data_IF_118399130180
#
_entry.id   IF_118399130180
#
_cell.length_a   1.000
_cell.length_b   1.000
_cell.length_c   1.000
_cell.angle_alpha   90.00
_cell.angle_beta   90.00
_cell.angle_gamma   90.00
#
_symmetry.space_group_name_H-M   'P 1'
#
loop_
_entity.id
_entity.type
_entity.pdbx_description
1 polymer ?
#
# COMPACT_ATOMS: atom_id res chain seq x y z
N UNK A 1 6.32 -7.76 -9.42
CA UNK A 1 5.84 -8.31 -8.29
C UNK A 1 5.11 -9.43 -8.75
N UNK A 2 6.07 -11.08 -8.34
CA UNK A 2 5.36 -12.30 -8.12
C UNK A 2 4.73 -12.34 -7.04
N UNK A 3 4.10 -13.30 -6.93
CA UNK A 3 2.93 -13.63 -5.88
C UNK A 3 3.89 -14.53 -4.21
N UNK A 4 3.36 -13.32 -3.35
CA UNK A 4 4.01 -13.23 -2.08
C UNK A 4 5.06 -12.25 -1.73
N UNK A 5 5.67 -11.52 -3.26
CA UNK A 5 6.39 -10.33 -2.63
C UNK A 5 5.64 -9.14 -2.20
N UNK A 6 6.61 -8.40 -1.40
CA UNK A 6 5.83 -7.71 -0.48
C UNK A 6 6.44 -5.89 -1.67
N UNK A 7 5.55 -5.20 -1.35
CA UNK A 7 6.38 -3.82 -1.67
C UNK A 7 5.78 -2.71 -0.83
N UNK A 8 6.74 -2.28 -0.24
CA UNK A 8 6.75 -0.96 0.75
C UNK A 8 7.07 0.52 0.04
N UNK A 9 5.99 1.20 0.36
CA UNK A 9 5.88 2.69 -0.01
C UNK A 9 5.62 3.77 0.84
N UNK A 10 6.70 4.78 0.76
CA UNK A 10 6.51 5.53 1.20
C UNK A 10 5.78 7.16 1.09
N UNK A 11 4.97 7.70 1.56
CA UNK A 11 4.79 9.13 1.11
C UNK A 11 4.06 10.55 2.24
N UNK A 12 4.51 11.74 1.95
CA UNK A 12 4.07 12.46 2.80
C UNK A 12 2.47 13.13 2.29
N UNK A 13 1.62 12.11 1.18
CA UNK A 13 0.76 12.64 0.69
C UNK A 13 -0.43 11.78 0.79
N UNK A 14 -1.32 11.96 2.11
CA UNK A 14 -2.34 11.36 2.58
C UNK A 14 -3.04 11.08 1.20
N UNK A 15 -3.15 12.04 0.65
CA UNK A 15 -4.27 11.92 -0.33
C UNK A 15 -3.90 10.69 -1.64
N UNK A 16 -2.35 10.63 -1.85
CA UNK A 16 -1.95 9.41 -2.81
C UNK A 16 -2.04 8.42 -2.05
N UNK A 17 -2.12 8.17 -0.43
CA UNK A 17 -1.78 6.92 0.42
C UNK A 17 -3.27 6.05 0.45
N UNK A 18 -4.58 7.36 0.26
CA UNK A 18 -6.05 6.67 0.14
C UNK A 18 -6.36 6.27 -1.38
N UNK A 19 -5.44 6.89 -2.29
CA UNK A 19 -5.47 6.30 -3.69
C UNK A 19 -5.27 4.81 -4.21
N UNK A 20 -3.75 5.25 -3.48
CA UNK A 20 -3.09 4.04 -3.74
C UNK A 20 -4.00 1.97 -3.24
N UNK A 21 -4.25 2.76 -2.01
CA UNK A 21 -5.45 1.26 -0.86
C UNK A 21 -6.48 1.05 -1.85
N UNK A 22 -6.76 1.93 -2.12
CA UNK A 22 -8.55 1.85 -3.02
C UNK A 22 -7.91 0.62 -4.94
N UNK A 23 -7.15 1.40 -5.34
CA UNK A 23 -6.70 1.03 -6.51
C UNK A 23 -5.85 -0.72 -5.58
N UNK A 24 -5.48 -1.01 -4.69
CA UNK A 24 -4.69 -1.98 -4.67
C UNK A 24 -5.82 -2.99 -4.09
N UNK A 25 -7.02 -2.54 -3.31
CA UNK A 25 -8.48 -3.58 -3.31
C UNK A 25 -9.09 -3.50 -4.43
N UNK A 26 -8.99 -2.94 -5.39
CA UNK A 26 -9.64 -3.25 -6.95
C UNK A 26 -8.98 -4.49 -7.35
N UNK A 27 -7.68 -4.01 -7.38
CA UNK A 27 -6.79 -5.17 -7.96
C UNK A 27 -6.08 -6.41 -6.91
N UNK A 28 -6.90 -6.59 -6.03
CA UNK A 28 -6.87 -7.57 -5.09
C UNK A 28 -5.64 -7.62 -4.66
N UNK A 29 -4.89 -6.70 -3.92
CA UNK A 29 -3.56 -7.21 -3.35
C UNK A 29 -4.04 -7.05 -1.84
N UNK A 30 -3.56 -7.71 -1.03
CA UNK A 30 -3.24 -6.86 0.44
C UNK A 30 -2.68 -6.08 0.90
N UNK A 31 -3.28 -5.00 1.41
CA UNK A 31 -2.84 -4.06 1.81
C UNK A 31 -2.82 -3.27 3.28
N UNK A 32 -1.59 -2.74 3.52
CA UNK A 32 -1.80 -2.12 5.14
C UNK A 32 -1.35 -0.77 5.12
N UNK A 33 -1.73 0.17 5.86
CA UNK A 33 -1.83 1.98 5.85
C UNK A 33 -1.39 2.13 7.07
N UNK A 34 -0.19 2.79 7.40
CA UNK A 34 0.05 3.08 8.66
C UNK A 34 0.66 4.15 8.47
N UNK A 35 0.98 5.26 9.83
CA UNK A 35 1.38 6.80 9.44
C UNK A 35 2.86 6.06 10.36
N UNK A 36 3.68 6.53 10.07
CA UNK A 36 5.34 5.98 10.52
C UNK A 36 6.06 7.18 11.11
N UNK A 37 5.83 8.51 10.80
CA UNK A 37 6.36 9.24 11.04
C UNK A 37 5.33 10.83 10.95
N UNK A 38 5.47 11.99 11.47
CA UNK A 38 4.61 13.03 11.51
C UNK A 38 4.36 13.42 9.70
N UNK A 39 3.11 12.91 9.38
CA UNK A 39 2.23 13.16 8.11
C UNK A 39 3.66 11.78 6.85
N UNK A 40 4.21 11.42 7.85
CA UNK A 40 4.52 10.11 6.65
C UNK A 40 3.96 9.12 7.11
N UNK A 41 3.13 8.25 5.69
CA UNK A 41 2.30 7.17 5.44
C UNK A 41 3.29 6.48 4.50
N UNK A 42 3.50 5.49 5.44
CA UNK A 42 3.79 3.54 4.55
C UNK A 42 2.78 2.43 4.54
N UNK A 43 2.79 2.13 3.01
CA UNK A 43 1.93 0.97 2.79
C UNK A 43 3.02 -0.30 2.39
N UNK A 44 2.47 -0.89 2.56
CA UNK A 44 2.68 -2.78 2.83
C UNK A 44 1.73 -3.38 1.75
N UNK A 45 2.20 -3.39 -0.02
CA UNK A 45 1.61 -4.15 -0.61
C UNK A 45 1.96 -5.91 -0.75
N UNK A 46 1.29 -6.63 -0.37
CA UNK A 46 1.61 -7.91 -0.89
C UNK A 46 0.70 -8.59 -2.12
N UNK A 47 1.43 -8.85 -2.91
CA UNK A 47 0.86 -9.74 -3.89
C UNK A 47 0.28 -11.08 -3.91
N UNK A 48 -1.05 -11.22 -3.86
CA UNK A 48 -1.52 -12.73 -3.36
C UNK A 48 -1.63 -13.57 -5.22
N UNK A 49 -1.94 -14.76 -5.08
CA UNK A 49 -2.61 -15.43 -6.25
C UNK A 49 -4.19 -15.89 -5.70
N UNK A 50 -4.84 -14.54 -6.97
CA UNK A 50 -5.80 -14.09 -7.23
C UNK A 50 -6.88 -12.99 -6.29
#
# INVERSE_FOLDING_TARGET
>A
MQCGDILVLETEHSCTSRGIVVWAKANRYIIEEKEVANGIWRLELTKTHD
#
